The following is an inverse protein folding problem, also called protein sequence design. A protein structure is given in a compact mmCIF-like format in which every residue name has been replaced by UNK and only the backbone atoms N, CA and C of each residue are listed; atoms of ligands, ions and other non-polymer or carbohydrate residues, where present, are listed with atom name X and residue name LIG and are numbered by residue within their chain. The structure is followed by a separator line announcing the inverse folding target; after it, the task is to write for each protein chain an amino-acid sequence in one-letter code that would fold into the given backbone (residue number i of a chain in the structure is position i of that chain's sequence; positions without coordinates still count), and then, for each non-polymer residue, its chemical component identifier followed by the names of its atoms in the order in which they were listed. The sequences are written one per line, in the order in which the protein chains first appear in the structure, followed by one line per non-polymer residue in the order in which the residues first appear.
data_IF_655025071795
#
_entry.id   IF_655025071795
#
_cell.length_a   1.000
_cell.length_b   1.000
_cell.length_c   1.000
_cell.angle_alpha   90.00
_cell.angle_beta   90.00
_cell.angle_gamma   90.00
#
_symmetry.space_group_name_H-M   'P 1'
#
loop_
_entity.id
_entity.type
_entity.pdbx_description
1 polymer ?
#
# COMPACT_ATOMS: atom_id res chain seq x y z
N UNK A 1 -11.45 19.15 3.38
CA UNK A 1 -10.24 18.30 1.94
C UNK A 1 -10.85 17.30 1.66
N UNK A 2 -11.68 17.36 0.45
CA UNK A 2 -12.24 16.20 -0.08
C UNK A 2 -11.68 15.89 -1.18
N UNK A 3 -10.46 16.15 -1.92
CA UNK A 3 -8.94 15.82 -2.85
C UNK A 3 -8.38 15.14 -1.77
N UNK A 4 -8.32 14.96 -0.39
CA UNK A 4 -7.82 14.07 -0.01
C UNK A 4 -8.84 12.76 1.12
N UNK A 5 -9.99 13.28 1.78
CA UNK A 5 -10.96 12.42 2.34
C UNK A 5 -10.82 11.13 1.28
N UNK A 6 -11.47 11.49 -0.12
CA UNK A 6 -11.85 10.80 -0.87
C UNK A 6 -10.86 9.33 -1.28
N UNK A 7 -10.14 10.10 -2.27
CA UNK A 7 -8.94 9.45 -2.50
C UNK A 7 -8.56 8.20 -1.18
N UNK A 8 -8.22 9.13 0.28
CA UNK A 8 -7.74 7.60 1.18
C UNK A 8 -8.15 6.79 1.48
N UNK A 9 -10.06 7.25 1.34
CA UNK A 9 -11.26 5.89 1.57
C UNK A 9 -10.57 4.59 0.45
N UNK A 10 -10.01 4.97 -0.51
CA UNK A 10 -10.09 4.00 -1.58
C UNK A 10 -8.85 3.21 -1.11
N UNK A 11 -7.69 4.07 -0.95
CA UNK A 11 -5.95 3.57 -0.26
C UNK A 11 -6.24 2.41 1.16
N UNK A 12 -6.86 3.14 1.83
CA UNK A 12 -6.90 2.78 3.40
C UNK A 12 -7.62 1.74 2.98
N UNK A 13 -8.36 0.85 2.53
CA UNK A 13 -8.92 -0.76 2.46
C UNK A 13 -7.27 -1.39 1.80
N UNK A 14 -7.08 -1.16 0.78
CA UNK A 14 -5.82 -1.60 0.03
C UNK A 14 -4.78 -1.59 1.04
N UNK A 15 -4.23 -1.01 1.54
CA UNK A 15 -3.01 -1.45 2.53
C UNK A 15 -3.75 -2.19 3.50
N UNK A 16 -4.89 -1.94 4.12
CA UNK A 16 -5.50 -3.09 5.28
C UNK A 16 -5.48 -4.36 4.19
N UNK A 17 -5.21 -4.81 3.16
CA UNK A 17 -5.42 -5.91 2.33
C UNK A 17 -3.64 -6.37 2.25
N UNK A 18 -3.06 -5.67 2.33
CA UNK A 18 -1.59 -5.77 2.61
C UNK A 18 -1.46 -5.83 3.50
N UNK A 19 -1.68 -5.92 5.15
CA UNK A 19 -1.90 -5.90 6.08
C UNK A 19 -1.89 -7.53 6.34
N UNK A 20 -3.36 -7.82 6.06
CA UNK A 20 -3.88 -9.03 5.41
C UNK A 20 -3.58 -10.16 5.11
N UNK A 21 -2.49 -9.95 3.73
CA UNK A 21 -1.49 -10.28 3.33
C UNK A 21 -0.64 -10.99 3.96
N UNK A 22 0.16 -9.90 4.31
CA UNK A 22 1.14 -10.28 5.20
C UNK A 22 0.79 -11.27 6.37
N UNK A 23 -0.29 -10.86 7.17
CA UNK A 23 -0.19 -11.88 8.11
C UNK A 23 -0.77 -13.42 7.79
N UNK A 24 -1.11 -13.19 6.75
CA UNK A 24 -1.36 -14.60 6.13
C UNK A 24 -0.59 -15.72 5.60
N UNK A 25 0.69 -14.54 4.57
CA UNK A 25 2.28 -15.11 4.17
C UNK A 25 3.22 -15.68 5.27
N UNK A 26 3.09 -14.84 6.74
CA UNK A 26 3.90 -14.84 7.72
C UNK A 26 3.36 -16.37 8.41
N UNK A 27 1.71 -16.63 8.95
CA UNK A 27 1.13 -17.76 9.49
C UNK A 27 1.32 -19.10 8.74
N UNK A 28 1.03 -18.90 7.41
CA UNK A 28 1.89 -20.36 5.98
C UNK A 28 3.11 -20.23 6.53
N UNK A 29 3.96 -19.45 6.35
CA UNK A 29 5.59 -20.00 5.71
C UNK A 29 5.93 -20.22 7.05
N UNK A 30 5.50 -19.89 8.57
CA UNK A 30 6.19 -20.50 10.05
C UNK A 30 5.92 -21.60 10.21
N UNK A 31 4.78 -22.45 9.29
CA UNK A 31 4.06 -23.75 9.10
C UNK A 31 4.69 -24.69 8.20
N UNK A 32 5.33 -23.95 7.03
CA UNK A 32 5.49 -24.81 6.20
C UNK A 32 6.92 -25.74 5.96
N UNK A 33 6.57 -26.95 5.92
CA UNK A 33 8.02 -27.77 5.29
C UNK A 33 7.91 -27.74 3.89
N UNK A 34 9.45 -27.63 2.92
CA UNK A 34 9.19 -27.63 1.54
C UNK A 34 9.11 -28.67 1.18
N UNK A 35 8.47 -29.25 0.42
CA UNK A 35 8.30 -30.81 -0.23
C UNK A 35 9.42 -31.08 -1.54
N UNK A 36 9.99 -30.11 -1.96
CA UNK A 36 11.15 -29.95 -3.17
C UNK A 36 12.09 -29.81 -2.52
N UNK A 37 12.69 -29.62 -1.15
CA UNK A 37 14.03 -30.27 -0.63
C UNK A 37 14.00 -30.94 0.82
N UNK A 38 14.56 -32.20 0.57
CA UNK A 38 14.07 -32.88 1.58
C UNK A 38 14.43 -32.49 3.33
N UNK A 39 12.85 -32.05 3.87
CA UNK A 39 13.05 -31.77 4.90
C UNK A 39 13.07 -30.15 5.50
N UNK A 40 13.65 -29.33 4.66
CA UNK A 40 13.99 -27.86 4.65
C UNK A 40 12.58 -27.10 4.93
N UNK A 41 12.79 -26.30 6.67
CA UNK A 41 11.16 -25.85 6.84
C UNK A 41 12.09 -24.43 5.73
N UNK A 42 10.15 -23.87 5.52
CA UNK A 42 10.44 -22.22 4.93
C UNK A 42 11.00 -21.28 5.42
N UNK A 43 10.96 -21.07 6.94
CA UNK A 43 11.39 -20.31 7.99
C UNK A 43 12.82 -20.06 8.13
N UNK A 44 13.04 -21.56 7.70
CA UNK A 44 15.15 -21.58 7.51
C UNK A 44 15.92 -20.73 6.18
N UNK A 45 14.94 -20.32 5.15
CA UNK A 45 15.40 -19.61 4.06
C UNK A 45 15.51 -18.13 4.10
N UNK A 46 17.31 -17.72 4.07
CA UNK A 46 17.40 -16.43 4.06
C UNK A 46 16.57 -15.69 3.18
N UNK A 47 16.12 -15.67 1.94
CA UNK A 47 15.70 -15.21 1.23
C UNK A 47 14.04 -14.77 1.59
N UNK A 48 13.35 -16.05 2.20
CA UNK A 48 11.84 -15.84 2.37
C UNK A 48 11.91 -14.42 3.53
N UNK A 49 13.19 -14.34 4.51
CA UNK A 49 12.77 -13.48 6.08
C UNK A 49 13.59 -12.31 5.36
N UNK A 50 14.05 -11.70 3.80
CA UNK A 50 13.93 -10.68 3.43
C UNK A 50 12.46 -10.68 2.80
N UNK A 51 12.27 -10.46 2.13
CA UNK A 51 11.01 -10.79 1.58
C UNK A 51 10.08 -10.06 2.58
N UNK A 52 9.34 -10.87 3.48
CA UNK A 52 8.93 -10.51 4.56
C UNK A 52 9.34 -9.10 5.32
N UNK A 53 10.66 -8.63 5.51
CA UNK A 53 11.18 -7.68 5.94
C UNK A 53 11.01 -6.10 5.42
N UNK A 54 11.09 -6.56 3.52
CA UNK A 54 10.93 -5.60 2.64
C UNK A 54 9.39 -5.25 2.70
N UNK A 55 8.14 -6.26 2.36
CA UNK A 55 7.19 -5.95 2.40
C UNK A 55 6.57 -5.63 3.62
N UNK A 56 6.86 -5.74 4.97
CA UNK A 56 6.57 -5.46 6.04
C UNK A 56 7.10 -3.64 6.22
N UNK A 57 8.16 -3.15 6.06
CA UNK A 57 8.61 -1.83 5.54
C UNK A 57 7.89 -1.29 4.98
N UNK A 58 7.81 -1.97 3.54
CA UNK A 58 6.79 -0.96 2.16
C UNK A 58 5.02 -0.54 2.78
N UNK A 59 4.99 -1.72 3.69
CA UNK A 59 3.04 -1.53 4.59
C UNK A 59 3.22 -0.95 5.56
N UNK A 60 4.22 -0.88 6.33
CA UNK A 60 3.79 0.41 7.47
C UNK A 60 4.25 1.91 6.58
N UNK A 61 5.33 1.80 5.57
CA UNK A 61 5.58 3.09 5.25
C UNK A 61 4.24 3.66 4.29
N UNK A 62 3.37 3.12 3.80
CA UNK A 62 2.19 3.06 3.04
C UNK A 62 1.02 3.84 4.22
N UNK A 63 1.28 3.22 5.74
CA UNK A 63 0.07 3.65 6.45
C UNK A 63 0.65 5.20 7.19
N UNK A 64 1.89 4.98 7.51
CA UNK A 64 2.46 6.31 8.26
C UNK A 64 2.23 7.58 7.25
N UNK A 65 2.62 7.13 5.87
CA UNK A 65 2.19 8.48 5.03
C UNK A 65 0.97 8.90 4.76
N UNK A 66 -0.65 7.56 4.73
CA UNK A 66 -1.58 7.57 3.99
C UNK A 66 -1.87 8.37 5.63
N UNK A 67 -2.07 7.60 6.73
CA UNK A 67 -2.26 8.80 8.07
C UNK A 67 -1.74 9.71 8.25
N UNK A 68 -0.42 10.11 8.41
CA UNK A 68 -0.09 11.24 8.70
C UNK A 68 -0.46 12.38 7.84
N UNK A 69 -1.15 12.28 6.49
CA UNK A 69 -1.22 13.60 5.99
C UNK A 69 -2.84 13.89 6.18
N UNK A 70 -3.28 12.58 6.44
CA UNK A 70 -5.15 13.07 7.52
C UNK A 70 -4.79 13.67 8.82
N UNK A 71 -3.62 12.96 9.39
CA UNK A 71 -3.53 13.62 10.93
C UNK A 71 -3.28 15.08 10.64
N UNK A 72 -1.95 15.81 9.63
CA UNK A 72 -1.30 16.90 9.54
C UNK A 72 -2.91 17.80 9.05
N UNK A 73 -3.67 17.33 8.05
CA UNK A 73 -4.63 18.40 7.51
C UNK A 73 -5.85 18.14 8.84
N UNK A 74 -6.00 17.32 9.46
CA UNK A 74 -6.93 17.80 10.76
C UNK A 74 -6.13 18.41 11.83
N UNK A 75 -5.51 18.47 12.56
CA UNK A 75 -4.50 19.08 13.22
C UNK A 75 -4.67 20.53 12.96
N UNK A 76 -4.59 20.93 11.59
CA UNK A 76 -5.04 22.72 11.51
C UNK A 76 -6.07 22.57 10.95
N UNK A 77 -7.09 22.13 11.18
CA UNK A 77 -8.46 22.38 11.19
C UNK A 77 -9.08 22.58 12.69
N UNK A 78 -8.23 21.61 13.34
CA UNK A 78 -8.59 22.19 15.03
C UNK A 78 -7.71 23.20 15.25
N UNK A 79 -6.80 23.18 14.78
CA UNK A 79 -6.72 25.12 15.04
C UNK A 79 -6.82 25.78 14.48
N UNK A 80 -8.23 25.82 13.72
CA UNK A 80 -8.65 27.16 12.80
C UNK A 80 -7.80 27.41 11.41
N UNK A 81 -6.75 26.57 11.52
CA UNK A 81 -6.22 27.32 10.39
C UNK A 81 -6.44 26.60 8.73
N UNK A 82 -6.07 27.07 7.67
CA UNK A 82 -6.24 26.39 6.19
C UNK A 82 -5.32 25.68 6.27
N UNK A 83 -5.98 24.21 5.75
CA UNK A 83 -5.10 23.21 5.16
C UNK A 83 -4.39 24.29 3.45
N UNK A 84 -2.94 24.03 3.79
CA UNK A 84 -2.31 24.97 2.74
C UNK A 84 -2.53 23.47 1.70
N UNK A 85 -1.96 24.01 0.21
CA UNK A 85 -2.19 23.47 -1.00
C UNK A 85 -0.72 22.62 -1.05
N UNK A 86 0.22 22.96 -0.50
CA UNK A 86 1.66 21.77 -0.47
C UNK A 86 0.77 20.37 0.68
N UNK A 87 0.16 20.73 1.31
CA UNK A 87 -0.13 19.78 2.05
C UNK A 87 -1.21 18.67 1.37
N UNK A 88 -1.82 18.74 1.17
CA UNK A 88 -2.93 18.35 -0.18
C UNK A 88 -2.39 17.75 -1.60
N UNK A 89 -1.09 18.22 -1.86
CA UNK A 89 -0.67 17.84 -2.65
C UNK A 89 0.33 16.85 -2.69
N UNK A 90 0.95 17.05 -1.37
CA UNK A 90 1.21 15.88 -0.78
C UNK A 90 0.96 14.72 -0.60
N UNK A 91 -0.37 15.22 0.28
CA UNK A 91 -1.40 13.49 0.40
C UNK A 91 -2.03 13.12 -0.98
N UNK A 92 -2.27 13.81 -1.40
CA UNK A 92 -2.54 12.93 -3.38
C UNK A 92 -1.43 12.19 -3.41
N UNK A 93 -0.42 12.45 -3.85
CA UNK A 93 0.64 12.08 -3.93
C UNK A 93 1.33 10.68 -3.13
N UNK A 94 1.02 10.95 -1.54
CA UNK A 94 1.70 9.53 -0.77
C UNK A 94 0.62 8.75 -0.55
N UNK A 95 -0.38 9.62 -1.09
CA UNK A 95 -1.79 8.38 -1.58
C UNK A 95 -2.05 7.37 -2.21
N UNK A 96 -1.43 7.63 -3.72
CA UNK A 96 -1.35 6.98 -4.81
C UNK A 96 -0.30 5.92 -4.29
N UNK A 97 0.70 6.25 -3.89
CA UNK A 97 2.35 5.68 -3.61
C UNK A 97 1.90 4.75 -2.15
N UNK A 98 1.20 4.79 -1.57
CA UNK A 98 0.79 4.07 -0.62
C UNK A 98 0.16 3.39 -0.95
N UNK A 99 -0.72 3.13 -1.94
CA UNK A 99 -1.50 2.11 -2.82
C UNK A 99 -0.38 1.11 -3.41
N UNK A 100 0.42 1.86 -4.52
CA UNK A 100 1.76 1.02 -5.12
C UNK A 100 2.44 0.28 -4.55
N UNK A 101 2.94 0.67 -3.00
CA UNK A 101 3.73 -0.02 -2.46
C UNK A 101 2.64 -1.05 -1.50
N UNK A 102 1.48 -0.91 -1.27
CA UNK A 102 0.75 -2.29 -0.99
C UNK A 102 0.77 -3.11 -1.75
N UNK A 103 0.18 -2.97 -2.86
CA UNK A 103 -0.15 -3.79 -4.18
C UNK A 103 1.47 -4.74 -4.42
N UNK A 104 2.86 -3.76 -4.45
CA UNK A 104 3.90 -4.10 -4.57
C UNK A 104 4.36 -5.27 -3.26
N UNK A 105 3.74 -5.00 -2.31
CA UNK A 105 4.49 -5.89 -1.12
C UNK A 105 3.44 -7.10 -1.46
N UNK A 106 1.81 -7.40 -2.04
CA UNK A 106 1.42 -8.15 -1.76
C UNK A 106 1.75 -8.90 -2.93
N UNK A 107 2.56 -8.91 -3.81
CA UNK A 107 2.97 -9.25 -5.28
C UNK A 107 3.93 -10.08 -4.95
N UNK A 108 4.87 -9.50 -3.88
CA UNK A 108 6.18 -10.12 -3.66
C UNK A 108 5.64 -10.96 -2.55
N UNK A 109 4.94 -11.17 -1.63
CA UNK A 109 4.36 -12.00 -0.86
C UNK A 109 3.92 -13.40 -1.60
N UNK A 110 2.67 -13.00 -2.50
CA UNK A 110 1.82 -13.86 -3.09
C UNK A 110 3.39 -15.06 -3.95
N UNK A 111 4.26 -13.90 -4.54
CA UNK A 111 5.20 -14.85 -5.60
C UNK A 111 6.06 -16.11 -4.49
N UNK A 112 6.37 -15.71 -3.12
CA UNK A 112 7.40 -15.80 -2.37
C UNK A 112 6.23 -17.26 -1.61
N UNK A 113 4.68 -17.40 -1.95
CA UNK A 113 4.05 -18.04 -1.18
C UNK A 113 3.73 -19.38 -2.10
N UNK A 114 4.38 -19.45 -3.54
CA UNK A 114 4.20 -20.92 -4.19
C UNK A 114 3.09 -21.29 -4.20
N UNK A 115 2.98 -22.59 -5.11
CA UNK A 115 2.24 -23.60 -5.69
C UNK A 115 0.88 -23.03 -4.54
N UNK A 116 1.11 -23.30 -3.53
CA UNK A 116 -0.11 -23.61 -2.42
C UNK A 116 -0.82 -22.46 -2.10
N UNK A 117 -0.04 -21.09 -2.69
CA UNK A 117 -1.11 -19.95 -2.81
C UNK A 117 -1.96 -20.06 -3.86
N UNK A 118 -1.75 -20.93 -4.81
CA UNK A 118 -2.78 -20.78 -5.94
C UNK A 118 -4.47 -21.80 -5.48
N UNK A 119 -4.48 -22.44 -4.38
CA UNK A 119 -5.59 -22.59 -4.00
C UNK A 119 -6.32 -21.83 -3.65
N UNK A 120 -7.68 -22.08 -4.31
CA UNK A 120 -8.79 -20.90 -4.08
C UNK A 120 -9.10 -20.76 -2.71
N UNK A 121 -8.95 -21.62 -1.43
CA UNK A 121 -9.15 -21.50 -0.49
C UNK A 121 -7.86 -20.63 0.20
N UNK A 122 -6.79 -20.79 -0.05
CA UNK A 122 -5.35 -19.81 0.35
C UNK A 122 -6.01 -18.39 0.30
N UNK A 123 -5.93 -17.64 1.45
CA UNK A 123 -6.13 -16.06 1.53
C UNK A 123 -5.28 -15.10 0.71
N UNK A 124 -4.06 -15.53 0.63
CA UNK A 124 -3.16 -14.91 -0.20
C UNK A 124 -3.66 -14.31 -1.61
N UNK A 125 -4.26 -15.61 -2.49
CA UNK A 125 -4.11 -15.38 -4.14
C UNK A 125 -6.21 -14.10 -3.68
N UNK A 126 -6.30 -13.95 -2.66
CA UNK A 126 -7.51 -13.30 -2.52
C UNK A 126 -7.19 -11.97 -2.48
N UNK A 127 -6.23 -11.48 -1.33
CA UNK A 127 -5.38 -9.56 -1.11
C UNK A 127 -5.19 -10.39 -2.52
N UNK A 128 -4.08 -10.48 -3.13
CA UNK A 128 -3.94 -10.21 -4.43
C UNK A 128 -4.69 -9.73 -5.72
N UNK A 129 -5.87 -10.51 -6.12
CA UNK A 129 -6.65 -10.30 -6.66
C UNK A 129 -7.36 -8.76 -6.36
N UNK A 130 -8.05 -8.89 -4.96
CA UNK A 130 -8.66 -7.77 -4.75
C UNK A 130 -7.80 -6.54 -4.64
N UNK A 131 -6.71 -6.63 -4.21
CA UNK A 131 -5.60 -5.35 -4.56
C UNK A 131 -5.26 -4.78 -5.84
N UNK A 132 -4.87 -5.74 -6.56
CA UNK A 132 -5.33 -5.05 -8.31
C UNK A 132 -6.53 -4.84 -8.87
N UNK A 133 -7.82 -5.47 -8.13
CA UNK A 133 -9.26 -5.01 -8.51
C UNK A 133 -9.44 -2.93 -8.37
N UNK A 134 -8.75 -3.15 -6.63
CA UNK A 134 -8.87 -1.75 -5.83
C UNK A 134 -8.14 -0.86 -6.94
N UNK A 135 -6.90 -1.28 -7.14
CA UNK A 135 -6.00 -0.50 -8.20
C UNK A 135 -6.22 0.32 -9.14
N UNK A 136 -7.65 -0.02 -10.05
CA UNK A 136 -8.43 0.72 -11.35
C UNK A 136 -9.10 1.52 -10.72
N UNK A 137 -9.54 1.66 -9.62
CA UNK A 137 -9.99 3.16 -9.11
C UNK A 137 -9.18 4.39 -9.85
N UNK A 138 -9.90 5.03 -10.42
CA UNK A 138 -9.35 6.53 -10.78
C UNK A 138 -8.55 7.31 -9.81
N UNK A 139 -9.08 7.04 -8.27
CA UNK A 139 -8.49 8.10 -7.55
C UNK A 139 -6.91 7.34 -7.10
N UNK A 140 -6.66 6.37 -7.58
CA UNK A 140 -5.53 5.51 -7.58
C UNK A 140 -4.93 5.67 -8.81
N UNK A 141 -4.73 6.31 -9.86
CA UNK A 141 -4.34 6.98 -10.94
C UNK A 141 -2.91 7.58 -10.37
N UNK A 142 -1.12 6.98 -9.96
CA UNK A 142 -0.67 7.55 -10.23
C UNK A 142 0.26 8.82 -10.29
N UNK A 143 0.34 8.40 -11.97
CA UNK A 143 0.64 9.67 -12.86
C UNK A 143 -0.03 10.68 -12.77
N UNK A 144 -1.49 10.92 -12.62
CA UNK A 144 -2.07 11.88 -12.19
C UNK A 144 -1.58 12.71 -10.83
N UNK A 145 -1.64 12.16 -9.56
CA UNK A 145 -1.17 12.84 -8.69
C UNK A 145 -0.22 13.36 -8.56
N UNK A 146 1.16 12.37 -9.07
CA UNK A 146 2.39 12.73 -9.16
C UNK A 146 2.80 14.11 -9.93
N UNK A 147 1.69 14.58 -10.52
CA UNK A 147 2.07 15.63 -11.90
C UNK A 147 1.43 16.93 -10.90
N UNK A 148 0.64 16.54 -9.93
CA UNK A 148 -0.36 17.74 -9.25
C UNK A 148 0.97 18.32 -8.48
N UNK A 149 1.14 17.09 -7.82
CA UNK A 149 2.62 17.24 -6.43
C UNK A 149 3.94 18.26 -7.66
N UNK A 150 4.05 17.32 -8.75
CA UNK A 150 5.49 17.99 -9.43
C UNK A 150 5.01 19.85 -10.01
N UNK A 151 3.62 19.66 -9.94
CA UNK A 151 3.32 21.07 -10.80
C UNK A 151 3.46 22.18 -9.66
N UNK A 152 3.46 21.47 -8.37
CA UNK A 152 3.56 22.27 -7.19
C UNK A 152 4.82 22.78 -6.78
N UNK A 153 5.99 21.88 -6.65
CA UNK A 153 6.99 21.63 -6.33
C UNK A 153 7.90 23.14 -7.38
N UNK A 154 7.44 23.29 -9.01
CA UNK A 154 7.90 24.26 -10.10
C UNK A 154 6.84 25.40 -10.00
N UNK A 155 5.90 26.06 -8.95
CA UNK A 155 5.19 26.85 -8.70
C UNK A 155 4.05 27.24 -9.60
N UNK A 156 4.00 26.02 -10.55
CA UNK A 156 3.13 26.16 -11.96
C UNK A 156 1.69 25.67 -11.53
N UNK A 157 0.27 25.84 -12.40
CA UNK A 157 -0.52 25.82 -11.73
C UNK A 157 -1.10 24.28 -11.58
N UNK A 158 -2.21 24.00 -10.57
CA UNK A 158 -2.42 22.07 -10.71
C UNK A 158 -2.99 22.07 -12.04
N UNK A 159 -2.58 20.95 -12.33
CA UNK A 159 -3.61 19.67 -13.40
C UNK A 159 -4.33 18.73 -13.67
N UNK A 160 -5.37 19.49 -12.41
CA UNK A 160 -6.51 18.65 -12.00
C UNK A 160 -7.00 19.17 -10.45
N UNK A 161 -8.19 19.21 -10.23
CA UNK A 161 -8.94 19.24 -9.46
C UNK A 161 -9.21 18.31 -8.50
N UNK A 162 -8.53 17.35 -8.54
CA UNK A 162 -8.83 16.00 -7.79
C UNK A 162 -7.58 16.27 -6.31
N UNK A 163 -7.48 17.42 -5.56
CA UNK A 163 -6.33 17.39 -4.60
C UNK A 163 -7.23 18.55 -3.64
#
# INVERSE_FOLDING_TARGET
PWGTIHPTTISAPIVGMAYGAYDAHVEHQGKRVRAAFAGEKAKDDPFAKIRIAEAASDIDAAWRQLSGNVADEYALLVAGEEIPFELRARARRDQVRATGRAIASIDRLFEASGATALSNDAPVQRFWRDAHAGRVHAANDPERAYLIFGNNEFGLPPADTMV
#
